data_IF_715261484856
#
_entry.id   IF_715261484856
#
_cell.length_a   1.000
_cell.length_b   1.000
_cell.length_c   1.000
_cell.angle_alpha   90.00
_cell.angle_beta   90.00
_cell.angle_gamma   90.00
#
_symmetry.space_group_name_H-M   'P 1'
#
loop_
_entity.id
_entity.type
_entity.pdbx_description
1 polymer ?
#
# COMPACT_ATOMS: atom_id res chain seq x y z
N UNK A 1 0.64 -50.43 11.75
CA UNK A 1 0.95 -49.58 12.51
C UNK A 1 2.19 -48.59 11.92
N UNK A 2 1.71 -47.68 11.90
CA UNK A 2 2.73 -46.24 11.19
C UNK A 2 3.54 -45.64 12.29
N UNK A 3 4.80 -46.20 12.30
CA UNK A 3 5.88 -45.72 13.80
C UNK A 3 5.93 -44.23 13.16
N UNK A 4 5.50 -43.20 13.72
CA UNK A 4 6.21 -41.82 13.19
C UNK A 4 7.11 -41.21 14.32
N UNK A 5 8.67 -41.39 14.33
CA UNK A 5 9.59 -40.66 15.06
C UNK A 5 9.53 -39.92 15.06
N UNK A 6 9.74 -39.46 16.51
CA UNK A 6 9.46 -38.32 17.33
C UNK A 6 10.10 -37.35 16.49
N UNK A 7 11.65 -37.12 16.05
CA UNK A 7 11.82 -36.17 15.00
C UNK A 7 11.67 -35.90 13.65
N UNK A 8 11.15 -36.35 13.17
CA UNK A 8 9.95 -36.64 12.11
C UNK A 8 8.99 -35.50 12.39
N UNK A 9 8.51 -35.90 13.52
CA UNK A 9 7.08 -35.06 14.38
C UNK A 9 7.18 -33.52 14.35
N UNK A 10 8.64 -33.57 15.10
CA UNK A 10 9.51 -32.08 15.42
C UNK A 10 9.73 -31.30 13.91
N UNK A 11 10.26 -31.93 13.11
CA UNK A 11 10.36 -31.14 12.01
C UNK A 11 9.27 -30.76 11.13
N UNK A 12 8.40 -31.56 11.30
CA UNK A 12 7.16 -31.08 10.33
C UNK A 12 5.96 -30.21 11.31
N UNK A 13 6.13 -30.03 12.94
CA UNK A 13 5.75 -29.25 13.42
C UNK A 13 6.52 -27.78 12.98
N UNK A 14 7.57 -27.77 13.05
CA UNK A 14 8.55 -26.78 12.49
C UNK A 14 8.64 -25.86 11.17
N UNK A 15 8.27 -27.00 10.33
CA UNK A 15 7.73 -26.55 9.12
C UNK A 15 6.54 -25.92 8.86
N UNK A 16 5.39 -26.28 9.78
CA UNK A 16 4.41 -25.53 9.76
C UNK A 16 4.27 -24.11 10.42
N UNK A 17 4.92 -24.14 11.09
CA UNK A 17 4.83 -22.87 11.95
C UNK A 17 5.94 -21.66 11.26
N UNK A 18 6.70 -22.38 10.44
CA UNK A 18 7.67 -21.56 9.26
C UNK A 18 6.73 -20.85 8.57
N UNK A 19 6.03 -22.23 8.08
CA UNK A 19 5.15 -21.54 6.65
C UNK A 19 4.05 -20.87 7.25
N UNK A 20 3.33 -20.88 8.60
CA UNK A 20 2.81 -19.79 9.27
C UNK A 20 3.10 -18.19 9.30
N UNK A 21 4.29 -18.68 9.67
CA UNK A 21 5.39 -17.24 10.10
C UNK A 21 5.41 -16.40 8.91
N UNK A 22 5.71 -16.98 7.73
CA UNK A 22 6.26 -16.85 6.52
C UNK A 22 4.86 -16.13 5.59
N UNK A 23 3.61 -16.71 5.95
CA UNK A 23 2.04 -16.29 5.44
C UNK A 23 2.15 -15.19 6.16
N UNK A 24 2.27 -14.84 7.76
CA UNK A 24 1.68 -13.76 8.63
C UNK A 24 2.57 -12.94 7.95
N UNK A 25 3.97 -12.66 7.26
CA UNK A 25 4.93 -12.22 7.28
C UNK A 25 4.56 -10.91 5.61
N UNK A 26 4.28 -12.56 4.90
CA UNK A 26 3.63 -11.61 3.77
C UNK A 26 2.87 -11.22 3.38
N UNK A 27 1.59 -11.30 4.44
CA UNK A 27 0.41 -10.67 4.65
C UNK A 27 0.69 -9.48 5.33
N UNK A 28 1.37 -8.90 6.37
CA UNK A 28 1.59 -8.06 6.56
C UNK A 28 2.53 -6.93 5.46
N UNK A 29 3.55 -7.27 5.03
CA UNK A 29 3.80 -6.42 3.54
C UNK A 29 2.77 -6.02 2.68
N UNK A 30 1.85 -7.02 2.08
CA UNK A 30 0.70 -6.82 1.37
C UNK A 30 0.25 -5.54 1.81
N UNK A 31 -0.07 -5.78 3.15
CA UNK A 31 -1.11 -4.71 4.16
C UNK A 31 -0.51 -3.34 4.07
N UNK A 32 0.86 -3.47 4.04
CA UNK A 32 1.42 -2.28 3.99
C UNK A 32 2.15 -1.42 2.96
N UNK A 33 2.44 -2.13 1.91
CA UNK A 33 1.99 -1.83 0.48
C UNK A 33 0.94 -1.19 -0.13
N UNK A 34 -0.13 -1.98 0.13
CA UNK A 34 -1.49 -1.25 0.11
C UNK A 34 -1.83 0.16 0.72
N UNK A 35 -1.48 0.55 1.89
CA UNK A 35 -1.32 1.14 2.42
C UNK A 35 -0.75 2.82 2.47
N UNK A 36 0.79 2.15 2.24
CA UNK A 36 1.60 3.31 1.00
C UNK A 36 0.71 3.31 -0.31
N UNK A 37 0.57 2.82 -0.74
CA UNK A 37 0.26 3.12 -2.17
C UNK A 37 -0.96 4.02 -2.13
N UNK A 38 -2.33 3.47 -1.10
CA UNK A 38 -3.70 4.47 -0.98
C UNK A 38 -3.21 5.92 -0.64
N UNK A 39 -1.90 6.13 0.24
CA UNK A 39 -1.41 7.20 0.53
C UNK A 39 -0.58 7.90 -0.96
N UNK A 40 -0.07 7.07 -1.66
CA UNK A 40 0.41 8.26 -2.47
C UNK A 40 -0.68 8.41 -3.44
N UNK A 41 -1.86 7.75 -3.31
CA UNK A 41 -2.91 7.84 -4.72
C UNK A 41 -3.72 9.24 -4.20
N UNK A 42 -3.72 9.47 -2.24
CA UNK A 42 -4.41 10.66 -1.98
C UNK A 42 -3.44 11.76 -2.19
N UNK A 43 -2.33 11.69 -1.99
CA UNK A 43 -1.23 13.00 -2.21
C UNK A 43 -1.38 13.47 -3.84
N UNK A 44 -1.67 12.37 -4.70
CA UNK A 44 -1.57 12.60 -6.29
C UNK A 44 -2.63 13.30 -6.53
N UNK A 45 -3.59 13.10 -5.94
CA UNK A 45 -5.18 13.49 -6.20
C UNK A 45 -5.49 14.85 -5.49
N UNK A 46 -4.61 15.12 -4.15
CA UNK A 46 -4.54 16.69 -3.83
C UNK A 46 -3.01 17.60 -4.51
N UNK A 47 -2.51 17.14 -5.07
CA UNK A 47 -1.54 17.73 -6.51
C UNK A 47 -2.16 18.13 -7.40
N UNK A 48 -3.12 17.13 -7.84
CA UNK A 48 -4.15 17.70 -9.16
C UNK A 48 -4.95 18.41 -8.90
N UNK A 49 -5.98 18.60 -7.34
CA UNK A 49 -6.54 19.54 -7.13
C UNK A 49 -6.11 20.51 -6.85
N UNK A 50 -4.97 21.20 -6.66
CA UNK A 50 -4.17 22.12 -6.41
C UNK A 50 -3.75 22.99 -7.62
N UNK A 51 -3.39 21.92 -8.17
CA UNK A 51 -2.94 22.66 -9.80
C UNK A 51 -4.38 22.67 -10.62
N UNK A 52 -4.87 22.27 -10.68
CA UNK A 52 -6.55 22.61 -10.92
C UNK A 52 -6.69 24.21 -10.66
N UNK A 53 -6.89 23.70 -9.08
CA UNK A 53 -7.37 25.57 -8.43
C UNK A 53 -5.90 26.68 -9.03
N UNK A 54 -5.10 26.32 -9.04
CA UNK A 54 -3.72 27.16 -9.76
C UNK A 54 -4.20 27.79 -10.77
N UNK A 55 -4.93 26.77 -11.94
CA UNK A 55 -4.88 27.13 -13.37
C UNK A 55 -6.18 28.00 -13.18
N UNK A 56 -7.63 27.50 -12.32
CA UNK A 56 -8.83 28.09 -12.32
C UNK A 56 -8.30 29.78 -12.16
N UNK A 57 -7.48 29.95 -11.07
CA UNK A 57 -6.58 31.28 -10.37
C UNK A 57 -5.99 32.08 -11.53
N UNK A 58 -5.33 31.55 -12.50
CA UNK A 58 -4.96 32.13 -13.34
C UNK A 58 -4.94 32.75 -14.22
N UNK A 59 -6.47 31.27 -14.91
CA UNK A 59 -7.71 32.10 -15.94
C UNK A 59 -8.56 33.22 -15.72
N UNK A 60 -8.40 33.38 -14.40
CA UNK A 60 -9.11 34.78 -13.40
C UNK A 60 -8.65 35.73 -13.38
N UNK A 61 -7.22 35.74 -13.06
CA UNK A 61 -6.24 36.87 -13.02
C UNK A 61 -6.31 37.42 -14.37
N UNK A 62 -6.17 36.53 -15.66
CA UNK A 62 -6.43 36.81 -17.11
C UNK A 62 -7.45 37.47 -17.42
N UNK A 63 -8.64 37.33 -17.12
CA UNK A 63 -9.93 37.79 -17.13
C UNK A 63 -10.15 39.12 -16.98
N UNK A 64 -9.80 39.51 -15.54
CA UNK A 64 -9.43 40.38 -14.92
C UNK A 64 -8.54 41.61 -15.70
N UNK A 65 -7.54 41.19 -15.59
CA UNK A 65 -6.38 41.87 -16.44
C UNK A 65 -6.96 42.42 -17.85
N UNK A 66 -7.39 41.68 -18.31
CA UNK A 66 -8.05 41.98 -19.96
C UNK A 66 -9.70 42.85 -19.95
N UNK A 67 -10.40 42.73 -18.81
CA UNK A 67 -11.23 43.68 -18.51
C UNK A 67 -10.86 45.10 -18.48
N UNK A 68 -9.60 45.62 -18.26
CA UNK A 68 -9.00 46.74 -17.76
C UNK A 68 -8.28 47.21 -19.43
#
# INVERSE_FOLDING_TARGET
MVHILPGEVAREHQRSLLAVAEAQRAGARAHQHRRIVRRAERAERRLVNQWNQAVKLQARVRELELAH
#
